data_IF_986983354348
#
_entry.id   IF_986983354348
#
_cell.length_a   1.000
_cell.length_b   1.000
_cell.length_c   1.000
_cell.angle_alpha   90.00
_cell.angle_beta   90.00
_cell.angle_gamma   90.00
#
_symmetry.space_group_name_H-M   'P 1'
#
loop_
_entity.id
_entity.type
_entity.pdbx_description
1 polymer ?
#
# COMPACT_ATOMS: atom_id res chain seq x y z
N UNK A 1 37.26 -46.70 -18.24
CA UNK A 1 36.10 -46.15 -17.19
C UNK A 1 36.61 -44.53 -17.28
N UNK A 2 37.62 -44.47 -16.83
CA UNK A 2 38.01 -42.82 -15.93
C UNK A 2 37.47 -42.03 -16.73
N UNK A 3 37.41 -41.85 -18.47
CA UNK A 3 37.37 -40.95 -19.70
C UNK A 3 35.83 -40.74 -19.50
N UNK A 4 34.68 -41.57 -19.14
CA UNK A 4 33.32 -41.61 -19.05
C UNK A 4 33.34 -40.66 -17.78
N UNK A 5 33.69 -41.02 -16.43
CA UNK A 5 33.22 -40.16 -15.39
C UNK A 5 34.03 -39.41 -15.29
N UNK A 6 35.27 -38.51 -15.96
CA UNK A 6 35.57 -37.46 -16.38
C UNK A 6 35.13 -36.54 -16.84
N UNK A 7 33.95 -36.92 -18.17
CA UNK A 7 33.66 -36.22 -18.99
C UNK A 7 31.72 -36.31 -18.22
N UNK A 8 31.23 -36.83 -17.65
CA UNK A 8 30.02 -36.55 -17.12
C UNK A 8 30.25 -35.68 -15.76
N UNK A 9 30.96 -35.61 -15.38
CA UNK A 9 31.63 -34.30 -14.28
C UNK A 9 31.88 -33.14 -14.60
N UNK A 10 32.75 -33.19 -16.01
CA UNK A 10 32.71 -32.10 -17.00
C UNK A 10 31.41 -31.49 -17.35
N UNK A 11 31.04 -31.90 -17.55
CA UNK A 11 29.25 -31.79 -18.61
C UNK A 11 28.10 -31.33 -16.92
N UNK A 12 28.01 -32.23 -15.79
CA UNK A 12 27.41 -31.11 -14.83
C UNK A 12 28.16 -30.06 -14.00
N UNK A 13 29.25 -29.74 -14.19
CA UNK A 13 30.17 -28.59 -13.77
C UNK A 13 29.66 -27.47 -15.01
N UNK A 14 29.95 -27.49 -15.97
CA UNK A 14 29.11 -26.82 -17.11
C UNK A 14 27.83 -26.25 -16.83
N UNK A 15 26.71 -27.60 -16.51
CA UNK A 15 25.43 -26.64 -16.57
C UNK A 15 25.31 -26.48 -15.17
N UNK A 16 26.21 -26.80 -14.15
CA UNK A 16 25.94 -25.91 -12.73
C UNK A 16 26.32 -24.18 -13.34
N UNK A 17 27.36 -24.11 -13.70
CA UNK A 17 27.84 -22.86 -14.05
C UNK A 17 26.79 -22.30 -15.05
N UNK A 18 26.23 -22.69 -16.10
CA UNK A 18 24.90 -21.85 -16.40
C UNK A 18 23.84 -21.57 -15.81
N UNK A 19 23.97 -22.44 -15.09
CA UNK A 19 22.43 -22.25 -14.03
C UNK A 19 23.15 -21.23 -12.92
N UNK A 20 24.34 -21.15 -12.70
CA UNK A 20 24.73 -20.25 -11.68
C UNK A 20 24.82 -18.59 -11.99
N UNK A 21 25.34 -18.39 -13.79
CA UNK A 21 24.77 -17.42 -14.27
C UNK A 21 23.76 -16.66 -14.73
N UNK A 22 22.86 -17.82 -15.05
CA UNK A 22 21.51 -17.47 -15.55
C UNK A 22 20.82 -16.84 -14.14
N UNK A 23 21.20 -16.63 -12.75
CA UNK A 23 20.54 -16.71 -11.79
C UNK A 23 21.04 -15.32 -10.79
N UNK A 24 22.20 -15.36 -11.28
CA UNK A 24 23.31 -13.77 -10.85
C UNK A 24 22.35 -12.63 -12.34
N UNK A 25 22.55 -13.11 -13.29
CA UNK A 25 21.75 -12.20 -14.37
C UNK A 25 20.43 -12.10 -14.53
N UNK A 26 19.48 -12.98 -13.61
CA UNK A 26 18.10 -12.60 -12.97
C UNK A 26 18.00 -11.66 -12.21
N UNK A 27 18.47 -12.06 -10.57
CA UNK A 27 19.15 -11.13 -9.89
C UNK A 27 19.87 -9.86 -10.24
N UNK A 28 20.51 -9.75 -10.88
CA UNK A 28 21.03 -7.87 -11.27
C UNK A 28 19.76 -7.52 -12.08
N UNK A 29 18.93 -8.19 -13.20
CA UNK A 29 17.67 -7.38 -14.11
C UNK A 29 17.01 -6.78 -12.26
N UNK A 30 16.87 -5.83 -12.49
CA UNK A 30 15.36 -4.77 -11.46
C UNK A 30 14.46 -5.26 -12.01
N UNK A 31 13.53 -5.78 -11.17
CA UNK A 31 12.16 -6.54 -11.14
C UNK A 31 11.62 -5.45 -11.64
N UNK A 32 10.97 -5.23 -12.68
CA UNK A 32 9.85 -4.06 -13.63
C UNK A 32 9.24 -3.82 -11.71
N UNK A 33 9.94 -2.83 -11.22
CA UNK A 33 9.18 -2.01 -10.24
C UNK A 33 7.95 -1.42 -10.89
N UNK A 34 6.60 -2.20 -10.22
CA UNK A 34 5.81 -1.72 -11.00
C UNK A 34 5.51 -0.33 -11.15
N UNK A 35 5.55 0.69 -11.85
CA UNK A 35 5.43 2.38 -11.67
C UNK A 35 4.04 2.15 -11.58
N UNK A 36 3.93 2.64 -10.23
CA UNK A 36 2.62 3.69 -10.17
C UNK A 36 2.96 4.67 -11.19
N UNK A 37 1.95 4.96 -12.35
CA UNK A 37 1.96 5.83 -13.10
C UNK A 37 1.55 6.72 -12.20
N UNK A 38 2.06 7.21 -11.19
CA UNK A 38 1.83 8.68 -10.47
C UNK A 38 1.95 9.62 -11.42
N UNK A 39 0.50 9.68 -11.88
CA UNK A 39 0.31 11.22 -12.84
C UNK A 39 0.25 12.00 -11.66
N UNK A 40 1.50 13.37 -11.98
CA UNK A 40 1.63 14.28 -11.27
C UNK A 40 0.52 14.98 -10.57
N UNK A 41 -0.40 15.03 -11.21
CA UNK A 41 -2.22 15.49 -11.12
C UNK A 41 -2.75 14.96 -9.65
N UNK A 42 -1.64 13.26 -9.40
CA UNK A 42 -2.74 12.99 -8.51
C UNK A 42 -1.92 13.19 -7.20
N UNK A 43 -0.73 13.81 -6.86
CA UNK A 43 0.16 14.18 -5.76
C UNK A 43 -0.43 15.29 -5.30
N UNK A 44 -0.69 15.74 -4.43
CA UNK A 44 -0.84 17.02 -3.66
C UNK A 44 0.07 17.24 -2.25
N UNK A 45 0.70 18.33 -2.21
CA UNK A 45 1.53 19.28 -1.51
C UNK A 45 1.15 19.02 -0.19
N UNK A 46 2.29 18.69 0.92
CA UNK A 46 1.69 18.35 2.44
C UNK A 46 0.78 20.39 2.83
N UNK A 47 0.49 20.07 3.68
CA UNK A 47 -0.03 21.25 4.49
C UNK A 47 0.37 21.00 5.90
N UNK A 48 1.13 21.85 6.35
CA UNK A 48 2.00 22.21 7.75
C UNK A 48 1.56 23.04 8.73
N UNK A 49 1.51 23.16 10.54
CA UNK A 49 1.23 24.40 10.85
C UNK A 49 2.62 25.31 10.85
N UNK A 50 2.16 26.05 12.01
CA UNK A 50 3.31 27.17 12.38
C UNK A 50 4.73 26.43 12.64
N UNK A 51 4.69 25.32 13.04
CA UNK A 51 6.04 24.96 14.05
C UNK A 51 6.67 23.42 12.43
N UNK A 52 5.66 23.73 11.62
CA UNK A 52 6.55 22.20 10.53
C UNK A 52 5.40 21.09 11.33
N UNK A 53 4.64 21.30 12.03
CA UNK A 53 3.63 19.57 12.11
C UNK A 53 2.82 19.59 11.12
N UNK A 54 2.70 18.03 10.16
CA UNK A 54 2.19 17.95 9.29
C UNK A 54 0.85 17.59 9.15
N UNK A 55 -0.26 18.36 9.04
CA UNK A 55 -1.63 18.38 9.24
C UNK A 55 -2.10 17.61 8.23
N UNK A 56 -1.70 17.97 7.07
CA UNK A 56 -2.77 16.89 5.96
C UNK A 56 -1.31 16.30 4.69
N UNK A 57 -1.20 15.14 4.41
CA UNK A 57 -0.22 15.30 3.37
C UNK A 57 -0.87 13.68 2.70
N UNK A 58 -0.13 13.75 1.49
CA UNK A 58 -0.08 12.43 0.68
C UNK A 58 0.22 11.59 0.84
N UNK A 59 -0.09 10.18 0.94
CA UNK A 59 0.68 8.62 0.85
C UNK A 59 0.15 7.62 -0.38
N UNK A 60 0.87 7.15 -0.21
CA UNK A 60 0.84 6.05 -1.31
C UNK A 60 -0.06 4.79 -0.13
N UNK A 61 -1.34 4.44 0.20
CA UNK A 61 -1.61 2.87 0.70
C UNK A 61 -1.78 1.84 0.18
N UNK A 62 -1.73 1.07 0.74
CA UNK A 62 -1.90 -0.57 0.00
C UNK A 62 -3.53 -0.99 0.59
N UNK A 63 -4.09 -1.34 -0.29
CA UNK A 63 -5.34 -1.73 -0.35
C UNK A 63 -5.46 -3.22 -0.73
N UNK A 64 -5.95 -4.63 0.34
CA UNK A 64 -5.64 -5.88 0.04
C UNK A 64 -7.11 -6.27 -0.42
N UNK A 65 -7.35 -6.72 -1.04
CA UNK A 65 -8.59 -7.92 -1.47
C UNK A 65 -7.95 -9.20 -2.22
N UNK A 66 -9.20 -10.06 -2.23
CA UNK A 66 -8.65 -11.25 -2.90
C UNK A 66 -10.40 -11.53 -3.95
N UNK A 67 -8.45 -12.35 -4.79
CA UNK A 67 -9.73 -13.19 -5.75
C UNK A 67 -10.01 -14.57 -6.16
N UNK A 68 -11.46 -14.74 -5.74
CA UNK A 68 -11.85 -16.04 -5.09
C UNK A 68 -11.45 -17.14 -5.99
N UNK A 69 -10.95 -16.97 -7.56
CA UNK A 69 -11.21 -17.89 -8.59
C UNK A 69 -9.21 -18.15 -8.37
N UNK A 70 -8.16 -17.38 -7.66
CA UNK A 70 -7.14 -17.99 -6.91
C UNK A 70 -6.86 -18.86 -5.84
N UNK A 71 -8.01 -19.12 -5.20
CA UNK A 71 -8.17 -19.41 -3.79
C UNK A 71 -7.99 -20.57 -3.77
N UNK A 72 -6.98 -21.66 -3.48
CA UNK A 72 -6.85 -23.38 -3.22
C UNK A 72 -7.41 -23.73 -2.28
N UNK A 73 -6.81 -23.10 -1.09
CA UNK A 73 -8.24 -23.73 0.65
C UNK A 73 -8.52 -22.57 1.06
N UNK A 74 -10.19 -22.57 1.18
CA UNK A 74 -10.51 -21.79 1.46
C UNK A 74 -10.80 -21.93 2.80
N UNK A 75 -10.49 -23.06 3.76
CA UNK A 75 -10.71 -22.63 5.39
C UNK A 75 -9.33 -21.96 5.37
N UNK A 76 -8.19 -23.12 5.14
CA UNK A 76 -6.52 -22.44 5.75
C UNK A 76 -6.83 -20.69 5.09
N UNK A 77 -6.81 -20.36 4.16
CA UNK A 77 -7.13 -18.69 4.21
C UNK A 77 -7.86 -17.97 4.76
N UNK A 78 -9.58 -18.24 5.42
CA UNK A 78 -10.11 -17.52 6.48
C UNK A 78 -9.54 -17.74 7.72
N UNK A 79 -8.72 -18.82 8.14
CA UNK A 79 -8.25 -18.85 9.53
C UNK A 79 -7.20 -17.76 9.67
N UNK A 80 -6.19 -18.18 8.52
CA UNK A 80 -5.53 -17.09 8.36
C UNK A 80 -5.46 -15.47 8.48
N UNK A 81 -6.74 -14.94 7.72
CA UNK A 81 -7.51 -14.22 8.01
C UNK A 81 -7.75 -13.46 9.13
N UNK A 82 -8.47 -14.53 9.45
CA UNK A 82 -9.13 -14.63 11.16
C UNK A 82 -7.99 -14.12 12.37
N UNK A 83 -6.85 -14.60 11.91
CA UNK A 83 -5.80 -14.16 12.98
C UNK A 83 -5.26 -12.53 13.05
N UNK A 84 -5.36 -12.84 11.55
CA UNK A 84 -4.55 -11.49 10.85
C UNK A 84 -5.88 -10.01 11.22
N UNK A 85 -7.05 -10.36 10.81
CA UNK A 85 -8.08 -9.36 10.88
C UNK A 85 -8.91 -9.40 11.88
N UNK A 86 -8.98 -10.28 13.27
CA UNK A 86 -9.81 -10.57 13.92
C UNK A 86 -11.27 -9.88 14.36
N UNK A 87 -11.48 -8.19 14.00
CA UNK A 87 -12.97 -7.69 14.31
C UNK A 87 -13.67 -7.57 13.01
N UNK A 88 -13.18 -8.19 11.91
CA UNK A 88 -14.09 -8.69 10.39
C UNK A 88 -14.91 -9.84 10.62
N UNK A 89 -15.91 -9.74 10.11
CA UNK A 89 -17.04 -10.66 9.55
C UNK A 89 -16.89 -11.51 9.03
N UNK A 90 -16.15 -13.13 9.30
CA UNK A 90 -15.95 -13.60 8.33
C UNK A 90 -16.99 -14.91 7.47
N UNK A 91 -18.13 -14.78 8.27
CA UNK A 91 -19.27 -15.19 7.58
C UNK A 91 -19.61 -14.19 6.21
N UNK A 92 -19.52 -13.20 6.58
CA UNK A 92 -19.71 -12.49 5.07
C UNK A 92 -18.56 -12.61 3.72
N UNK A 93 -17.38 -12.84 4.74
CA UNK A 93 -16.57 -13.26 3.56
C UNK A 93 -16.50 -14.32 3.19
N UNK A 94 -17.23 -15.69 3.68
CA UNK A 94 -17.49 -16.58 2.91
C UNK A 94 -18.37 -16.56 1.95
N UNK A 95 -19.61 -15.93 2.42
CA UNK A 95 -20.32 -15.45 0.93
C UNK A 95 -20.15 -15.10 0.14
N UNK A 96 -18.72 -13.98 0.25
CA UNK A 96 -18.05 -12.87 -0.63
C UNK A 96 -17.60 -14.08 -1.62
N UNK A 97 -16.52 -15.19 -1.35
CA UNK A 97 -15.86 -15.80 -1.93
C UNK A 97 -16.88 -16.84 -2.93
N UNK A 98 -17.88 -17.37 -2.36
CA UNK A 98 -18.56 -18.28 -2.85
C UNK A 98 -19.36 -17.16 -4.51
N UNK A 99 -19.00 -16.17 -4.01
CA UNK A 99 -19.80 -14.83 -5.38
C UNK A 99 -18.85 -15.25 -6.51
N UNK A 100 -17.71 -15.58 -6.55
CA UNK A 100 -16.54 -16.19 -7.46
C UNK A 100 -16.02 -14.50 -7.79
N UNK A 101 -16.15 -13.35 -6.89
CA UNK A 101 -15.99 -11.85 -8.08
C UNK A 101 -15.04 -11.23 -6.83
N UNK A 102 -13.74 -10.25 -7.46
CA UNK A 102 -12.82 -10.05 -6.58
C UNK A 102 -13.44 -8.98 -5.58
N UNK A 103 -13.31 -8.68 -4.45
CA UNK A 103 -13.43 -8.20 -3.40
C UNK A 103 -12.15 -7.38 -2.13
N UNK A 104 -12.69 -6.67 -1.78
CA UNK A 104 -11.55 -5.84 -0.91
C UNK A 104 -11.61 -6.45 0.55
N UNK A 105 -10.60 -6.74 1.35
CA UNK A 105 -10.57 -7.26 2.89
C UNK A 105 -10.44 -6.15 3.74
N UNK A 106 -9.74 -5.75 3.42
CA UNK A 106 -8.79 -4.29 3.98
C UNK A 106 -8.65 -2.78 3.17
N UNK A 107 -9.02 -1.46 3.07
CA UNK A 107 -8.39 -0.36 2.75
C UNK A 107 -7.56 0.35 3.41
N UNK A 108 -6.67 0.53 2.81
CA UNK A 108 -5.41 1.59 3.87
C UNK A 108 -4.89 0.63 4.71
N UNK A 109 -4.24 -0.51 4.53
CA UNK A 109 -4.06 -1.59 5.46
C UNK A 109 -2.57 -1.01 6.22
N UNK A 110 -2.47 -1.75 7.65
CA UNK A 110 -1.23 -1.00 8.25
C UNK A 110 -0.04 -1.93 7.84
N UNK A 111 0.98 -1.43 8.02
CA UNK A 111 2.63 -1.86 7.25
C UNK A 111 2.64 -3.35 8.17
N UNK A 112 2.71 -3.73 9.39
CA UNK A 112 1.86 -4.98 10.53
C UNK A 112 1.12 -6.06 9.59
N UNK A 113 0.45 -5.67 9.53
CA UNK A 113 -0.66 -6.88 8.58
C UNK A 113 -0.35 -7.22 6.88
N UNK A 114 0.05 -6.28 6.55
CA UNK A 114 0.44 -5.92 5.09
C UNK A 114 1.97 -7.19 4.98
N UNK A 115 2.44 -7.24 6.40
CA UNK A 115 3.30 -8.02 6.47
C UNK A 115 2.79 -9.91 6.99
N UNK A 116 2.18 -9.51 7.54
CA UNK A 116 1.61 -10.83 8.00
C UNK A 116 1.12 -11.53 7.18
N UNK A 117 0.13 -10.83 6.55
CA UNK A 117 -0.31 -11.06 4.54
C UNK A 117 0.93 -11.92 3.72
N UNK A 118 1.70 -10.74 3.56
CA UNK A 118 2.59 -11.02 2.43
C UNK A 118 3.36 -12.49 2.94
N UNK A 119 3.69 -12.83 4.15
CA UNK A 119 4.60 -14.41 4.62
C UNK A 119 3.35 -15.49 4.89
N UNK A 120 2.02 -14.92 4.01
CA UNK A 120 1.27 -16.30 3.60
C UNK A 120 1.20 -17.01 2.54
N UNK A 121 2.02 -16.19 1.52
CA UNK A 121 2.58 -16.44 0.27
C UNK A 121 0.95 -16.88 -0.99
N UNK A 122 0.08 -16.37 -0.09
CA UNK A 122 -1.38 -16.86 -0.72
C UNK A 122 -1.61 -16.08 -2.33
N UNK A 123 -1.60 -17.09 -3.28
CA UNK A 123 -1.79 -16.12 -4.69
C UNK A 123 -3.00 -15.64 -4.65
N UNK A 124 -4.20 -15.51 -3.84
CA UNK A 124 -5.47 -14.95 -4.14
C UNK A 124 -5.70 -13.82 -3.49
N UNK A 125 -4.63 -13.72 -2.88
CA UNK A 125 -4.47 -12.24 -2.09
C UNK A 125 -4.17 -11.60 -3.23
N UNK A 126 -4.76 -10.06 -3.71
CA UNK A 126 -4.38 -9.13 -4.32
C UNK A 126 -3.80 -7.84 -3.95
N UNK A 127 -2.67 -7.04 -4.12
CA UNK A 127 -2.53 -5.71 -3.57
C UNK A 127 -2.91 -4.62 -4.56
N UNK A 128 -4.20 -3.73 -4.58
CA UNK A 128 -3.69 -2.37 -5.16
C UNK A 128 -2.95 -1.22 -3.97
N UNK A 129 -2.12 -0.45 -4.80
CA UNK A 129 -1.70 0.57 -4.01
C UNK A 129 -2.40 1.54 -4.58
N UNK A 130 -2.59 2.75 -3.54
CA UNK A 130 -3.72 3.89 -3.90
C UNK A 130 -3.05 5.17 -3.19
N UNK A 131 -3.14 5.86 -3.86
CA UNK A 131 -2.99 7.43 -3.23
C UNK A 131 -3.69 7.96 -2.18
N UNK A 132 -3.28 8.44 -1.59
CA UNK A 132 -4.55 8.96 -0.49
C UNK A 132 -3.77 10.03 0.75
N UNK A 133 -4.84 11.00 0.53
CA UNK A 133 -4.79 12.08 1.51
C UNK A 133 -5.34 11.71 3.05
N UNK A 134 -4.24 11.70 3.97
CA UNK A 134 -4.41 11.42 5.65
C UNK A 134 -3.71 12.76 6.00
N UNK A 135 -4.60 13.09 7.52
CA UNK A 135 -4.94 13.89 7.81
C UNK A 135 -4.28 13.76 9.71
N UNK A 136 -2.71 13.44 10.17
CA UNK A 136 -2.67 12.62 11.31
C UNK A 136 -2.88 13.22 12.39
N UNK A 137 -3.47 14.48 12.68
CA UNK A 137 -3.79 15.25 13.77
C UNK A 137 -5.57 14.77 13.50
N UNK A 138 -6.36 13.85 12.99
CA UNK A 138 -7.71 13.53 12.84
C UNK A 138 -8.49 14.42 12.75
N UNK A 139 -9.38 14.84 13.40
CA UNK A 139 -11.04 15.68 13.36
C UNK A 139 -10.21 16.90 13.98
N UNK A 140 -8.82 17.29 14.16
CA UNK A 140 -8.79 18.68 15.34
C UNK A 140 -8.61 19.50 14.18
N UNK A 141 -9.00 19.73 12.60
CA UNK A 141 -8.38 20.83 12.66
C UNK A 141 -9.28 20.29 11.04
N UNK A 142 -10.49 19.58 10.89
CA UNK A 142 -11.65 18.78 10.32
C UNK A 142 -12.74 20.27 9.36
N UNK A 143 -12.74 21.47 10.26
CA UNK A 143 -13.60 22.37 9.80
C UNK A 143 -12.53 23.54 9.35
N UNK A 144 -11.47 23.58 9.37
CA UNK A 144 -10.58 24.03 8.85
C UNK A 144 -9.82 23.97 7.05
N UNK A 145 -9.65 22.64 7.56
CA UNK A 145 -8.63 21.71 6.13
C UNK A 145 -9.92 21.29 5.62
N UNK A 146 -11.14 21.10 5.75
CA UNK A 146 -11.82 20.46 5.14
C UNK A 146 -12.02 18.96 4.64
N UNK A 147 -11.93 18.83 3.16
CA UNK A 147 -11.85 17.55 2.73
C UNK A 147 -11.66 17.54 1.19
N UNK A 148 -10.94 16.59 0.38
CA UNK A 148 -11.22 16.36 -1.00
C UNK A 148 -12.10 15.05 -1.41
N UNK A 149 -12.45 14.89 -2.56
CA UNK A 149 -13.28 13.80 -3.39
C UNK A 149 -12.36 12.38 -3.90
N UNK A 150 -13.02 11.57 -4.37
CA UNK A 150 -12.52 10.21 -4.41
C UNK A 150 -11.42 10.28 -5.26
N UNK A 151 -11.65 11.90 -6.41
CA UNK A 151 -10.71 12.36 -7.83
C UNK A 151 -9.80 12.71 -7.38
N UNK A 152 -9.38 13.30 -5.88
CA UNK A 152 -8.54 14.32 -5.60
C UNK A 152 -8.50 15.39 -5.46
N UNK A 153 -9.83 15.92 -5.47
CA UNK A 153 -10.25 17.47 -6.08
C UNK A 153 -10.78 18.01 -4.22
N UNK A 154 -10.33 19.13 -4.12
CA UNK A 154 -10.99 19.87 -2.57
C UNK A 154 -12.26 19.97 -2.86
N UNK A 155 -13.12 19.79 -2.08
CA UNK A 155 -14.80 20.01 -1.86
C UNK A 155 -14.44 20.98 -0.91
N UNK A 156 -14.18 20.92 0.39
CA UNK A 156 -14.52 22.03 1.13
C UNK A 156 -13.09 22.94 1.67
N UNK A 157 -13.17 23.39 2.32
CA UNK A 157 -11.83 24.26 3.30
C UNK A 157 -10.93 24.44 2.72
N UNK A 158 -9.66 24.59 3.34
CA UNK A 158 -7.97 24.62 2.92
C UNK A 158 -8.10 23.91 1.78
N UNK A 159 -8.23 22.73 2.04
CA UNK A 159 -8.18 21.84 0.53
C UNK A 159 -8.52 22.14 -1.05
N UNK A 160 -9.80 22.95 -0.72
CA UNK A 160 -10.83 23.69 -1.80
C UNK A 160 -10.16 24.86 -2.54
N UNK A 161 -9.77 26.08 -1.21
CA UNK A 161 -9.34 27.01 -1.71
C UNK A 161 -8.02 26.94 -2.13
N UNK A 162 -7.21 26.21 -1.82
CA UNK A 162 -5.36 25.99 -2.35
C UNK A 162 -5.50 24.30 -3.51
N UNK A 163 -6.79 24.33 -4.40
CA UNK A 163 -6.65 23.28 -4.61
C UNK A 163 -5.54 23.29 -5.88
N UNK A 164 -5.60 24.02 -6.71
CA UNK A 164 -4.56 24.14 -7.81
C UNK A 164 -3.24 24.58 -7.04
N UNK A 165 -2.98 25.30 -5.68
CA UNK A 165 -1.39 25.01 -5.77
C UNK A 165 -0.77 23.56 -5.02
N UNK A 166 -1.78 23.28 -4.25
CA UNK A 166 -1.48 22.02 -4.13
C UNK A 166 -1.97 20.96 -4.77
N UNK A 167 -2.19 21.29 -5.63
CA UNK A 167 -1.33 20.20 -7.11
C UNK A 167 -0.36 20.80 -7.93
N UNK A 168 0.11 22.38 -8.10
CA UNK A 168 1.44 22.50 -8.99
C UNK A 168 2.40 22.55 -8.10
N UNK A 169 2.34 22.44 -6.75
CA UNK A 169 3.91 22.73 -6.32
C UNK A 169 3.96 21.58 -5.48
N UNK A 170 5.34 21.46 -5.17
CA UNK A 170 5.76 20.82 -4.14
C UNK A 170 6.33 20.58 -2.89
N UNK A 171 6.04 22.23 -2.49
CA UNK A 171 6.49 23.32 -1.62
C UNK A 171 5.34 22.63 -0.47
N UNK A 172 5.35 22.62 0.68
CA UNK A 172 4.33 22.58 1.62
C UNK A 172 3.48 23.58 1.81
N UNK A 173 2.01 23.96 2.10
CA UNK A 173 1.29 25.23 2.05
C UNK A 173 1.18 25.13 3.95
N UNK A 174 2.36 26.24 4.65
CA UNK A 174 2.01 26.46 5.85
C UNK A 174 0.69 27.47 6.28
N UNK A 175 0.25 26.90 7.49
CA UNK A 175 -0.68 27.86 7.98
C UNK A 175 -0.27 28.58 9.42
N UNK A 176 -0.97 29.71 9.68
CA UNK A 176 -0.71 30.29 10.91
C UNK A 176 -0.93 29.57 11.79
N UNK A 177 -1.73 28.02 11.90
CA UNK A 177 -2.34 27.24 12.84
C UNK A 177 -1.54 27.01 13.98
N UNK A 178 -1.79 26.65 14.96
CA UNK A 178 -0.61 25.63 16.23
C UNK A 178 -0.94 24.75 16.88
N UNK A 179 -0.57 23.40 16.42
CA UNK A 179 -1.28 21.95 16.78
C UNK A 179 -1.38 22.02 18.11
N UNK A 180 -0.22 22.64 18.76
CA UNK A 180 -0.36 22.46 20.38
C UNK A 180 -1.07 23.01 21.00
N UNK A 181 -1.53 24.74 20.51
CA UNK A 181 -2.48 25.32 21.09
C UNK A 181 -4.05 24.56 21.10
N UNK A 182 -3.89 24.27 19.70
CA UNK A 182 -5.59 23.32 19.30
C UNK A 182 -5.87 21.94 20.46
N UNK A 183 -4.55 21.21 20.27
CA UNK A 183 -4.99 20.28 21.45
C UNK A 183 -4.95 20.91 22.71
N UNK A 184 -4.57 22.33 23.44
CA UNK A 184 -4.81 22.44 24.76
C UNK A 184 -6.63 22.81 24.83
N UNK A 185 -6.99 23.62 23.51
CA UNK A 185 -8.58 23.69 23.70
C UNK A 185 -9.08 22.77 23.58
N UNK A 186 -8.99 21.75 22.75
CA UNK A 186 -9.44 20.43 22.68
C UNK A 186 -9.98 19.99 23.89
N UNK A 187 -9.05 19.53 24.99
CA UNK A 187 -8.81 18.82 26.22
C UNK A 187 -9.63 19.73 27.22
N UNK A 188 -9.72 21.24 27.19
CA UNK A 188 -10.75 21.45 28.43
C UNK A 188 -12.14 21.46 27.76
#
# INVERSE_FOLDING_TARGET
>A
SFNRIAFIFFVSVIIFLTFSLKIIFLTGKDLPKKKIFLNNSDFRSSIIDRNGNIIAKTVITKNIGIDPKEVIDEDKLLINLQLIFPNKNFDDFKKKLKRNKFFYIEKKISQNQYRQLFLLGDKSIREESKISRVYPQGSLFSHILGQIDEDNKGISGIEKFFDYELKSSEDPIQLSLDTNIQYLIRDE
#
